data_IF_761968452197
#
_entry.id   IF_761968452197
#
_cell.length_a   1.000
_cell.length_b   1.000
_cell.length_c   1.000
_cell.angle_alpha   90.00
_cell.angle_beta   90.00
_cell.angle_gamma   90.00
#
_symmetry.space_group_name_H-M   'P 1'
#
loop_
_entity.id
_entity.type
_entity.pdbx_description
1 polymer ?
#
# COMPACT_ATOMS: atom_id res chain seq x y z
N UNK A 1 4.47 36.57 19.54
CA UNK A 1 4.49 34.69 20.18
C UNK A 1 5.56 34.22 19.88
N UNK A 2 6.67 33.54 20.50
CA UNK A 2 7.70 32.94 20.47
C UNK A 2 6.97 31.66 20.36
N UNK A 3 7.28 30.77 19.06
CA UNK A 3 7.31 29.64 18.48
C UNK A 3 8.56 28.76 19.43
N UNK A 4 8.37 28.07 20.41
CA UNK A 4 9.19 27.41 20.86
C UNK A 4 9.26 26.37 19.86
N UNK A 5 10.88 26.16 19.52
CA UNK A 5 10.87 25.02 18.46
C UNK A 5 10.89 23.50 19.26
N UNK A 6 10.21 22.74 18.60
CA UNK A 6 9.55 21.85 18.96
C UNK A 6 10.75 20.44 18.53
N UNK A 7 11.09 19.51 19.74
CA UNK A 7 11.98 18.98 19.67
C UNK A 7 12.15 17.94 18.67
N UNK A 8 13.56 17.20 18.09
CA UNK A 8 13.47 16.14 17.08
C UNK A 8 12.62 14.61 17.84
N UNK A 9 12.88 14.54 19.34
CA UNK A 9 12.17 13.83 19.96
C UNK A 9 10.36 13.68 19.76
N UNK A 10 9.93 14.89 20.10
CA UNK A 10 8.58 15.38 20.06
C UNK A 10 8.07 15.22 18.61
N UNK A 11 8.99 14.99 17.57
CA UNK A 11 8.93 15.12 16.21
C UNK A 11 8.25 13.58 15.86
N UNK A 12 9.15 13.01 16.25
CA UNK A 12 9.19 11.40 16.29
C UNK A 12 8.40 10.97 16.89
N UNK A 13 7.48 10.97 18.34
CA UNK A 13 6.87 11.04 18.47
C UNK A 13 5.43 10.90 18.15
N UNK A 14 4.99 12.21 17.64
CA UNK A 14 3.99 12.49 16.64
C UNK A 14 3.89 11.55 15.52
N UNK A 15 4.90 11.42 14.91
CA UNK A 15 5.11 10.31 13.71
C UNK A 15 5.02 9.25 13.95
N UNK A 16 5.25 8.93 14.93
CA UNK A 16 5.05 7.05 15.69
C UNK A 16 3.78 7.23 15.73
N UNK A 17 3.03 8.15 16.67
CA UNK A 17 1.64 8.32 16.50
C UNK A 17 0.76 7.85 15.08
N UNK A 18 1.01 9.15 14.84
CA UNK A 18 0.19 9.07 13.38
C UNK A 18 0.33 8.45 12.48
N UNK A 19 1.52 7.33 12.46
CA UNK A 19 1.22 6.23 12.00
C UNK A 19 0.60 4.51 12.58
N UNK A 20 0.73 4.59 13.69
CA UNK A 20 0.02 3.96 14.29
C UNK A 20 -1.48 3.92 14.43
N UNK A 21 -1.97 5.58 14.31
CA UNK A 21 -3.14 5.90 14.04
C UNK A 21 -4.14 5.54 12.70
N UNK A 22 -3.24 5.39 11.86
CA UNK A 22 -3.75 5.11 10.37
C UNK A 22 -3.68 3.43 10.06
N UNK A 23 -2.78 3.01 10.75
CA UNK A 23 -2.83 1.35 11.02
C UNK A 23 -3.97 0.90 11.44
N UNK A 24 -4.21 1.72 12.81
CA UNK A 24 -5.69 1.33 13.43
C UNK A 24 -6.82 1.41 12.92
N UNK A 25 -6.90 2.56 11.66
CA UNK A 25 -8.12 2.88 11.02
C UNK A 25 -8.44 1.81 9.75
N UNK A 26 -7.34 1.45 9.18
CA UNK A 26 -7.04 0.83 8.09
C UNK A 26 -7.54 -1.20 8.21
N UNK A 27 -7.04 -1.54 9.54
CA UNK A 27 -7.08 -2.63 10.38
C UNK A 27 -8.88 -2.60 10.63
N UNK A 28 -9.34 -1.54 11.20
CA UNK A 28 -11.06 -1.13 11.57
C UNK A 28 -11.68 -1.26 10.00
N UNK A 29 -11.25 -0.80 9.37
CA UNK A 29 -12.23 -0.64 7.76
C UNK A 29 -12.05 -2.52 7.55
N UNK A 30 -11.19 -2.79 7.57
CA UNK A 30 -10.96 -4.19 6.48
C UNK A 30 -11.64 -5.18 7.36
N UNK A 31 -11.69 -4.92 9.41
CA UNK A 31 -12.58 -5.79 10.19
C UNK A 31 -13.92 -5.86 9.85
N UNK A 32 -14.38 -5.02 8.87
CA UNK A 32 -15.96 -3.91 8.75
C UNK A 32 -16.48 -4.90 7.37
N UNK A 33 -15.81 -5.45 6.58
CA UNK A 33 -15.95 -6.36 5.31
C UNK A 33 -16.50 -7.68 5.65
N UNK A 34 -17.53 -7.69 4.46
CA UNK A 34 -18.58 -8.72 5.22
C UNK A 34 -17.62 -10.45 4.46
N UNK A 35 -16.17 -10.43 4.07
CA UNK A 35 -15.55 -11.06 3.63
C UNK A 35 -13.92 -11.17 3.50
N UNK A 36 -13.27 -12.29 3.73
CA UNK A 36 -12.17 -11.95 4.27
C UNK A 36 -11.41 -11.55 3.21
N UNK A 37 -10.26 -10.01 3.32
CA UNK A 37 -9.49 -9.45 2.23
C UNK A 37 -8.26 -10.25 2.26
N UNK A 38 -7.68 -11.09 3.06
CA UNK A 38 -6.03 -11.88 2.97
C UNK A 38 -5.92 -12.03 1.45
N UNK A 39 -6.87 -13.02 0.52
CA UNK A 39 -6.20 -13.25 -0.69
C UNK A 39 -5.80 -11.78 -1.49
N UNK A 40 -6.48 -11.11 -1.44
CA UNK A 40 -6.14 -9.25 -2.25
C UNK A 40 -5.21 -8.97 -1.73
N UNK A 41 -4.76 -9.04 -0.30
CA UNK A 41 -3.18 -8.66 0.03
C UNK A 41 -2.59 -9.00 0.24
N UNK A 42 -2.47 -10.63 -0.29
CA UNK A 42 -1.41 -11.32 -0.34
C UNK A 42 -0.80 -11.04 -2.30
N UNK A 43 -2.26 -11.14 -2.91
CA UNK A 43 -1.83 -10.88 -4.39
C UNK A 43 -0.94 -9.43 -4.14
N UNK A 44 -1.65 -8.60 -3.83
CA UNK A 44 -1.07 -7.02 -3.84
C UNK A 44 0.92 -7.35 -3.64
N UNK A 45 0.45 -7.86 -1.98
CA UNK A 45 2.29 -7.92 -1.36
C UNK A 45 3.08 -8.64 -2.17
N UNK A 46 2.82 -9.94 -3.00
CA UNK A 46 3.32 -10.51 -4.11
C UNK A 46 4.25 -9.70 -5.35
N UNK A 47 3.23 -8.68 -6.19
CA UNK A 47 3.53 -8.27 -7.13
C UNK A 47 4.27 -7.05 -6.31
N UNK A 48 4.33 -6.27 -5.22
CA UNK A 48 5.36 -5.38 -4.92
C UNK A 48 6.28 -5.79 -4.34
N UNK A 49 6.39 -7.29 -3.43
CA UNK A 49 7.70 -7.77 -3.49
C UNK A 49 8.81 -8.04 -4.63
N UNK A 50 8.03 -9.13 -5.82
CA UNK A 50 8.48 -9.18 -6.67
C UNK A 50 8.88 -7.80 -7.84
N UNK A 51 8.29 -6.56 -7.33
CA UNK A 51 8.67 -5.60 -8.11
C UNK A 51 10.03 -4.58 -7.82
N UNK A 52 9.44 -4.68 -6.05
CA UNK A 52 10.76 -3.99 -5.21
C UNK A 52 11.02 -2.80 -6.05
N UNK A 53 10.50 -1.43 -5.99
CA UNK A 53 10.76 -0.44 -6.76
C UNK A 53 11.84 0.59 -6.31
N UNK A 54 12.19 -0.10 -4.89
CA UNK A 54 13.24 0.73 -4.47
C UNK A 54 14.33 -0.01 -3.49
N UNK A 55 14.62 -1.38 -4.16
CA UNK A 55 15.22 -2.01 -3.87
C UNK A 55 15.48 -2.41 -2.56
N UNK A 56 14.58 -2.64 -1.45
CA UNK A 56 14.40 -2.74 0.38
C UNK A 56 14.68 -4.36 0.26
N UNK A 57 14.53 -4.81 -0.66
CA UNK A 57 14.39 -6.27 -0.27
C UNK A 57 15.84 -7.35 -0.38
N UNK A 58 16.77 -6.68 0.12
CA UNK A 58 18.15 -6.82 0.62
C UNK A 58 18.44 -7.96 1.25
N UNK A 59 19.51 -9.06 1.03
CA UNK A 59 19.14 -10.45 1.77
C UNK A 59 19.45 -10.52 3.17
N UNK A 60 18.96 -9.05 3.98
CA UNK A 60 18.58 -9.19 5.11
C UNK A 60 17.79 -8.21 5.85
N UNK A 61 16.79 -7.68 4.84
CA UNK A 61 15.87 -7.05 5.57
C UNK A 61 14.61 -7.96 6.05
N UNK A 62 13.61 -7.09 6.43
CA UNK A 62 12.57 -7.80 7.25
C UNK A 62 11.71 -8.74 6.40
N UNK A 63 10.89 -9.27 7.14
CA UNK A 63 9.38 -9.88 5.98
C UNK A 63 8.54 -9.27 5.85
N UNK A 64 8.00 -7.81 6.34
CA UNK A 64 7.28 -7.12 6.23
C UNK A 64 6.76 -5.42 5.25
N UNK A 65 8.21 -5.98 4.30
CA UNK A 65 8.52 -4.99 3.19
C UNK A 65 7.21 -4.74 2.59
N UNK A 66 6.68 -4.09 2.20
CA UNK A 66 5.69 -3.60 1.50
C UNK A 66 4.18 -3.84 2.24
N UNK A 67 4.47 -4.35 3.42
CA UNK A 67 3.19 -5.01 4.08
C UNK A 67 2.18 -3.00 4.46
N UNK A 68 2.52 -2.48 4.70
CA UNK A 68 1.63 -0.49 4.89
C UNK A 68 0.84 -0.14 3.03
N UNK A 69 1.57 -0.50 2.34
CA UNK A 69 1.76 -0.11 1.07
C UNK A 69 0.41 -1.04 0.38
N UNK A 70 0.58 -1.95 0.23
CA UNK A 70 -0.09 -3.62 0.44
C UNK A 70 -1.49 -3.44 0.97
N UNK A 71 -1.49 -3.04 2.05
CA UNK A 71 -2.68 -3.23 2.96
C UNK A 71 -3.80 -1.58 2.30
N UNK A 72 -2.79 -0.75 2.41
CA UNK A 72 -3.70 0.37 1.82
C UNK A 72 -4.09 0.32 0.68
N UNK A 73 -3.20 -0.43 -0.78
CA UNK A 73 -3.88 -0.95 -1.90
C UNK A 73 -5.26 -1.62 -1.79
N UNK A 74 -5.28 -2.93 -0.72
CA UNK A 74 -5.74 -3.73 -0.39
C UNK A 74 -7.37 -2.83 -0.47
N UNK A 75 -7.42 -2.06 0.35
CA UNK A 75 -8.83 -1.01 1.17
C UNK A 75 -8.79 -0.42 -0.34
N UNK A 76 -8.30 -0.03 -1.11
CA UNK A 76 -8.49 0.68 -2.32
C UNK A 76 -9.34 0.09 -3.37
N UNK A 77 -8.55 -1.17 -3.58
CA UNK A 77 -9.78 -2.17 -4.37
C UNK A 77 -10.36 -2.96 -3.93
N UNK A 78 -10.72 -3.14 -2.12
CA UNK A 78 -11.83 -3.45 -2.04
C UNK A 78 -13.15 -2.70 -1.74
N UNK A 79 -12.87 -1.14 -1.87
CA UNK A 79 -13.88 0.15 -2.25
C UNK A 79 -14.17 0.12 -4.06
N UNK A 80 -13.53 -0.76 -4.68
CA UNK A 80 -13.63 -0.51 -6.22
C UNK A 80 -13.78 -1.77 -6.54
N UNK A 81 -14.29 -2.27 -6.09
CA UNK A 81 -14.33 -3.99 -6.56
C UNK A 81 -15.25 -4.09 -8.07
N UNK A 82 -15.91 -3.36 -8.42
CA UNK A 82 -17.27 -3.19 -8.97
C UNK A 82 -16.69 -2.83 -10.40
N UNK A 83 -15.94 -1.74 -10.39
CA UNK A 83 -15.75 -1.25 -11.27
C UNK A 83 -13.79 -1.08 -11.06
N UNK A 84 -13.38 -1.70 -10.85
CA UNK A 84 -11.49 -1.50 -10.89
C UNK A 84 -10.95 -1.82 -12.07
N UNK A 85 -10.81 -0.49 -12.38
CA UNK A 85 -9.78 -0.50 -13.63
C UNK A 85 -8.37 -0.29 -14.03
N UNK A 86 -7.85 -0.37 -14.98
CA UNK A 86 -5.80 -0.70 -14.43
C UNK A 86 -5.85 0.72 -14.47
N UNK A 87 -6.27 1.67 -14.88
CA UNK A 87 -5.56 2.98 -15.53
C UNK A 87 -6.19 3.69 -13.61
N UNK A 88 -7.29 3.63 -12.81
CA UNK A 88 -7.33 4.00 -11.44
C UNK A 88 -6.62 3.20 -11.10
N UNK A 89 -6.13 1.60 -10.69
CA UNK A 89 -5.42 1.08 -10.11
C UNK A 89 -3.77 1.58 -10.26
N UNK A 90 -3.64 2.01 -11.13
CA UNK A 90 -2.06 1.83 -11.83
C UNK A 90 -1.97 4.07 -10.89
N UNK A 91 -2.76 4.26 -11.55
CA UNK A 91 -2.90 5.66 -10.23
C UNK A 91 -2.92 5.67 -9.07
N UNK A 92 -3.75 4.43 -8.28
CA UNK A 92 -3.20 4.23 -7.04
C UNK A 92 -2.35 3.92 -6.46
N UNK A 93 -1.25 2.54 -7.14
CA UNK A 93 -0.02 2.13 -6.85
C UNK A 93 0.98 3.71 -6.94
N UNK A 94 0.84 3.90 -7.83
CA UNK A 94 1.21 5.04 -7.68
C UNK A 94 1.57 6.34 -6.75
N UNK A 95 0.43 6.52 -6.23
CA UNK A 95 -0.20 7.83 -4.93
C UNK A 95 0.60 6.77 -3.99
N UNK A 96 0.63 5.47 -3.88
CA UNK A 96 0.66 4.94 -2.43
C UNK A 96 2.05 5.12 -2.08
N UNK A 97 3.18 4.44 -3.04
CA UNK A 97 4.14 4.61 -3.11
C UNK A 97 4.90 6.28 -3.51
N UNK A 98 4.98 6.58 -3.78
CA UNK A 98 4.89 8.47 -3.91
C UNK A 98 4.52 8.81 -2.02
N UNK A 99 3.78 8.48 -1.50
CA UNK A 99 3.78 8.98 -0.27
C UNK A 99 4.21 8.23 0.90
N UNK A 100 4.84 7.06 0.32
CA UNK A 100 5.70 6.35 1.10
C UNK A 100 7.02 6.63 1.31
N UNK A 101 7.22 6.89 -0.15
CA UNK A 101 8.74 7.06 -0.33
C UNK A 101 9.43 8.14 -0.97
N UNK A 102 8.03 8.76 -1.23
CA UNK A 102 8.87 10.26 -2.07
C UNK A 102 9.40 10.25 -2.93
N UNK A 103 10.86 10.99 -3.09
CA UNK A 103 11.97 10.58 -4.03
C UNK A 103 12.09 9.13 -4.58
N UNK A 104 12.66 8.38 -3.35
CA UNK A 104 13.11 7.17 -4.06
C UNK A 104 12.40 6.38 -4.66
N UNK A 105 11.19 6.56 -4.65
CA UNK A 105 10.18 5.85 -5.68
C UNK A 105 10.44 6.21 -7.63
N UNK A 106 11.03 5.07 -8.37
CA UNK A 106 11.54 5.33 -9.43
C UNK A 106 10.97 4.25 -10.42
N UNK A 107 9.65 3.83 -9.76
CA UNK A 107 8.79 2.98 -10.77
C UNK A 107 7.93 3.26 -11.58
N UNK A 108 7.44 5.02 -11.70
CA UNK A 108 6.45 5.41 -12.27
C UNK A 108 6.25 4.42 -13.54
N UNK A 109 6.71 4.52 -14.65
CA UNK A 109 6.29 3.49 -15.92
C UNK A 109 5.76 1.90 -15.36
N UNK A 110 6.38 1.54 -14.16
CA UNK A 110 5.54 0.25 -13.75
C UNK A 110 4.66 0.18 -13.71
N UNK A 111 4.29 0.86 -13.12
CA UNK A 111 2.90 0.98 -12.48
C UNK A 111 1.14 0.41 -13.16
N UNK A 112 1.46 1.02 -14.27
CA UNK A 112 0.63 0.09 -15.08
C UNK A 112 0.40 -1.17 -15.57
N UNK A 113 1.74 -2.11 -15.66
CA UNK A 113 2.19 -3.09 -15.88
C UNK A 113 1.53 -4.23 -14.25
N UNK A 114 2.14 -3.28 -13.33
CA UNK A 114 2.01 -4.25 -11.89
C UNK A 114 0.08 -4.35 -11.50
N UNK A 115 -0.36 -3.17 -12.12
CA UNK A 115 -2.45 -2.65 -12.19
C UNK A 115 -2.63 -3.81 -12.80
N UNK A 116 -2.48 -4.14 -13.92
CA UNK A 116 -2.93 -5.25 -14.66
C UNK A 116 -2.51 -6.34 -14.31
N UNK A 117 -0.93 -6.86 -14.00
CA UNK A 117 -0.98 -8.20 -12.96
C UNK A 117 -1.92 -8.29 -12.01
N UNK A 118 -1.84 -7.53 -11.32
CA UNK A 118 -3.22 -7.43 -10.06
C UNK A 118 -4.18 -7.60 -10.41
N UNK A 119 -4.66 -7.35 -11.41
CA UNK A 119 -6.29 -7.65 -11.75
C UNK A 119 -6.51 -8.88 -12.45
N UNK A 120 -5.70 -9.32 -13.60
CA UNK A 120 -5.12 -10.73 -13.62
C UNK A 120 -5.59 -11.56 -13.26
N UNK A 121 -4.65 -11.42 -11.32
CA UNK A 121 -4.42 -12.27 -10.52
C UNK A 121 -5.94 -12.34 -10.27
N UNK A 122 -6.55 -11.10 -9.28
CA UNK A 122 -7.79 -11.31 -9.24
C UNK A 122 -8.86 -12.17 -9.74
N UNK A 123 -9.11 -11.40 -10.96
CA UNK A 123 -9.96 -12.60 -11.77
C UNK A 123 -9.38 -14.00 -12.43
N UNK A 124 -8.35 -14.04 -12.17
CA UNK A 124 -7.80 -15.77 -11.88
C UNK A 124 -8.56 -16.57 -10.88
N UNK A 125 -8.48 -15.86 -9.72
CA UNK A 125 -8.77 -16.52 -8.60
C UNK A 125 -10.86 -16.22 -7.87
N UNK A 126 -11.50 -15.83 -9.24
CA UNK A 126 -12.48 -15.37 -9.13
C UNK A 126 -13.19 -13.96 -8.00
N UNK A 127 -12.15 -13.29 -8.14
CA UNK A 127 -12.76 -12.09 -7.01
C UNK A 127 -13.01 -10.69 -7.75
N UNK A 128 -12.61 -10.77 -9.07
CA UNK A 128 -13.29 -9.92 -10.11
C UNK A 128 -14.04 -10.82 -11.40
N UNK A 129 -15.39 -10.61 -11.55
CA UNK A 129 -16.46 -11.27 -12.05
C UNK A 129 -16.21 -10.46 -13.67
#
# INVERSE_FOLDING_TARGET
>A
MKFRAVSEQTKMNYLMWSIKREILKENAYLSTLSYDPTPIMQIVKHYFDAWDPIALLDANSSDDEYEGEARTLTIYITKHLADLEIASLSTAIRSVFRKSFLDEFRGDDACEDIAAAIIHSLQTIGLLG
#
